data_IF_685458055637
#
_entry.id   IF_685458055637
#
_cell.length_a   1.000
_cell.length_b   1.000
_cell.length_c   1.000
_cell.angle_alpha   90.00
_cell.angle_beta   90.00
_cell.angle_gamma   90.00
#
_symmetry.space_group_name_H-M   'P 1'
#
loop_
_entity.id
_entity.type
_entity.pdbx_description
1 polymer ?
#
# COMPACT_ATOMS: atom_id res chain seq x y z
N UNK A 1 1.57 11.21 11.82
CA UNK A 1 0.81 9.91 12.75
C UNK A 1 1.13 9.92 14.20
N UNK A 2 0.22 9.54 15.02
CA UNK A 2 0.17 9.76 16.14
C UNK A 2 0.86 8.33 16.78
N UNK A 3 1.76 8.13 17.80
CA UNK A 3 2.71 7.03 18.27
C UNK A 3 1.78 5.84 18.20
N UNK A 4 0.93 6.20 18.72
CA UNK A 4 0.29 4.67 19.33
C UNK A 4 -0.42 3.97 17.85
N UNK A 5 -0.40 4.99 17.04
CA UNK A 5 -1.19 3.77 15.62
C UNK A 5 0.18 3.34 15.02
N UNK A 6 0.68 3.81 14.76
CA UNK A 6 2.04 3.59 14.01
C UNK A 6 2.84 2.08 15.03
N UNK A 7 2.79 1.66 16.23
CA UNK A 7 3.39 0.68 16.97
C UNK A 7 2.14 -0.02 16.79
N UNK A 8 0.92 0.15 16.99
CA UNK A 8 0.23 -1.44 16.64
C UNK A 8 0.14 -1.75 15.22
N UNK A 9 0.57 -0.75 13.92
CA UNK A 9 0.48 -1.31 12.81
C UNK A 9 2.04 -1.79 12.49
N UNK A 10 3.10 -1.95 13.08
CA UNK A 10 4.00 -2.43 13.37
C UNK A 10 4.07 -3.70 13.45
N UNK A 11 3.22 -3.67 14.95
CA UNK A 11 2.81 -5.66 15.28
C UNK A 11 2.37 -5.77 14.44
N UNK A 12 1.05 -5.80 13.85
CA UNK A 12 0.47 -6.22 13.23
C UNK A 12 1.47 -6.95 11.76
N UNK A 13 1.96 -5.87 11.56
CA UNK A 13 2.69 -6.49 10.25
C UNK A 13 3.76 -7.36 10.65
N UNK A 14 4.93 -7.16 12.10
CA UNK A 14 5.36 -8.47 12.40
C UNK A 14 4.85 -9.66 12.57
N UNK A 15 3.40 -9.62 13.35
CA UNK A 15 2.98 -10.76 14.13
C UNK A 15 2.17 -11.28 13.32
N UNK A 16 1.79 -11.31 11.94
CA UNK A 16 1.05 -12.02 11.01
C UNK A 16 2.20 -12.17 9.95
N UNK A 17 2.92 -11.63 9.52
CA UNK A 17 3.63 -11.87 8.23
C UNK A 17 3.18 -11.78 6.71
N UNK A 18 2.74 -11.05 6.56
CA UNK A 18 1.73 -10.80 5.37
C UNK A 18 2.34 -10.63 4.12
N UNK A 19 2.01 -11.14 3.15
CA UNK A 19 2.64 -11.49 1.89
C UNK A 19 2.92 -10.21 0.95
N UNK A 20 1.36 -9.54 1.78
CA UNK A 20 1.03 -8.23 0.67
C UNK A 20 0.26 -7.15 2.26
N UNK A 21 0.98 -6.10 2.15
CA UNK A 21 0.33 -5.01 2.99
C UNK A 21 -0.51 -4.17 1.57
N UNK A 22 -1.29 -2.89 1.97
CA UNK A 22 -1.86 -2.25 1.04
C UNK A 22 -2.42 -0.71 1.66
N UNK A 23 -1.79 0.05 1.85
CA UNK A 23 -1.94 1.52 2.26
C UNK A 23 -2.87 2.25 1.44
N UNK A 24 -4.02 3.03 2.15
CA UNK A 24 -4.34 3.58 1.11
C UNK A 24 -4.00 5.38 1.01
N UNK A 25 -3.88 6.21 0.39
CA UNK A 25 -3.63 7.48 -0.07
C UNK A 25 -2.36 7.40 0.55
N UNK A 26 -1.84 8.45 -0.86
CA UNK A 26 0.01 8.86 -1.21
C UNK A 26 -0.53 10.09 -0.66
N UNK A 27 -1.31 10.89 0.67
CA UNK A 27 -0.86 12.11 1.00
C UNK A 27 -0.12 11.70 2.04
N UNK A 28 -0.18 10.13 2.93
CA UNK A 28 0.26 9.81 3.90
C UNK A 28 1.95 9.15 3.33
N UNK A 29 2.12 8.95 2.37
CA UNK A 29 3.27 8.19 1.75
C UNK A 29 4.24 7.80 2.89
N UNK A 30 4.86 9.46 3.07
CA UNK A 30 6.17 9.66 4.43
C UNK A 30 5.78 8.95 5.89
N UNK A 31 4.48 8.74 6.42
CA UNK A 31 4.06 7.99 7.10
C UNK A 31 4.30 6.16 7.14
N UNK A 32 3.87 5.69 5.70
CA UNK A 32 3.47 4.63 5.41
C UNK A 32 5.04 3.97 5.12
N UNK A 33 6.06 5.00 4.80
CA UNK A 33 8.04 5.19 4.50
C UNK A 33 8.37 4.58 5.85
N UNK A 34 7.88 5.26 6.93
CA UNK A 34 8.12 5.51 8.09
C UNK A 34 7.90 4.44 9.13
N UNK A 35 6.53 3.92 8.87
CA UNK A 35 6.57 2.04 9.53
C UNK A 35 6.76 1.30 8.59
N UNK A 36 7.07 1.12 7.56
CA UNK A 36 7.47 -0.03 7.02
C UNK A 36 9.49 0.00 6.82
N UNK A 37 9.61 0.85 7.29
CA UNK A 37 11.49 1.11 6.88
C UNK A 37 12.22 0.99 6.00
N UNK A 38 11.40 1.32 4.75
CA UNK A 38 11.67 1.43 3.30
C UNK A 38 11.20 2.61 2.17
N UNK A 39 11.79 2.81 1.36
CA UNK A 39 11.29 3.77 0.38
C UNK A 39 10.40 3.04 -0.72
N UNK A 40 9.00 3.53 -1.23
CA UNK A 40 8.37 3.26 -2.23
C UNK A 40 9.25 4.15 -3.52
N UNK A 41 9.24 3.31 -4.45
CA UNK A 41 9.10 3.65 -5.95
C UNK A 41 7.62 3.84 -6.85
N UNK A 42 8.04 4.88 -6.86
CA UNK A 42 6.10 4.86 -8.03
C UNK A 42 6.49 4.03 -9.29
N UNK A 43 5.42 3.31 -9.72
CA UNK A 43 5.86 1.77 -10.38
C UNK A 43 4.10 2.29 -11.33
N UNK A 44 3.80 2.75 -12.27
CA UNK A 44 2.58 2.62 -13.15
C UNK A 44 1.45 3.15 -12.47
N UNK A 45 1.70 4.18 -11.99
CA UNK A 45 0.75 5.69 -10.55
C UNK A 45 0.69 5.15 -9.12
N UNK A 46 0.87 3.71 -9.09
CA UNK A 46 1.37 3.15 -7.53
C UNK A 46 2.64 3.23 -6.89
N UNK A 47 2.67 3.27 -5.51
CA UNK A 47 4.07 3.25 -4.87
C UNK A 47 4.14 1.77 -4.77
N UNK A 48 5.34 1.08 -4.73
CA UNK A 48 5.55 0.08 -3.86
C UNK A 48 6.55 -0.41 -3.23
N UNK A 49 7.07 -1.18 -2.59
CA UNK A 49 8.18 -1.31 -2.01
C UNK A 49 8.49 -3.12 -1.41
N UNK A 50 9.54 -3.48 -1.11
CA UNK A 50 9.39 -4.44 -0.85
C UNK A 50 10.63 -4.83 0.04
N UNK A 51 10.15 -5.58 1.45
CA UNK A 51 11.35 -5.46 2.65
C UNK A 51 10.68 -7.15 3.29
N UNK A 52 11.71 -7.48 3.78
CA UNK A 52 11.82 -8.90 4.58
C UNK A 52 10.65 -9.86 4.37
N UNK A 53 10.69 -10.17 2.23
CA UNK A 53 9.73 -10.96 1.94
C UNK A 53 8.15 -10.58 1.49
N UNK A 54 8.20 -9.52 1.94
CA UNK A 54 6.68 -8.46 2.24
C UNK A 54 6.36 -7.74 1.45
N UNK A 55 6.10 -7.54 0.41
CA UNK A 55 5.37 -6.66 -0.50
C UNK A 55 4.26 -5.41 -0.39
N UNK A 56 5.08 -4.23 0.00
CA UNK A 56 4.01 -3.30 0.33
C UNK A 56 3.72 -2.14 -0.72
N UNK A 57 2.51 -2.06 -0.88
CA UNK A 57 1.84 -1.16 -2.09
C UNK A 57 0.99 0.37 -1.46
N UNK A 58 1.47 1.17 -1.92
CA UNK A 58 0.45 2.80 -1.47
C UNK A 58 -0.40 2.97 -2.45
N UNK A 59 -1.74 3.10 -2.58
CA UNK A 59 -2.70 3.17 -3.60
C UNK A 59 -3.84 3.99 -3.13
N UNK A 60 -4.75 4.64 -4.27
CA UNK A 60 -5.96 5.44 -4.19
C UNK A 60 -6.91 5.06 -2.86
N UNK A 61 -7.09 6.15 -2.20
CA UNK A 61 -8.16 5.84 -1.02
C UNK A 61 -9.66 5.04 -1.78
N UNK A 62 -10.32 3.71 -1.34
CA UNK A 62 -11.44 3.50 -2.33
C UNK A 62 -12.68 4.49 -2.30
N UNK A 63 -12.73 5.45 -1.74
CA UNK A 63 -13.87 6.51 -1.79
C UNK A 63 -13.16 7.62 -2.80
N UNK A 64 -11.36 7.86 -3.24
CA UNK A 64 -11.67 8.75 -4.07
C UNK A 64 -12.24 8.64 -5.28
N UNK A 65 -12.42 10.04 -5.65
CA UNK A 65 -13.21 9.98 -6.95
C UNK A 65 -12.26 9.62 -8.21
N UNK A 66 -12.63 8.62 -8.23
CA UNK A 66 -11.91 8.11 -9.92
C UNK A 66 -13.09 8.51 -11.21
N UNK A 67 -13.08 9.40 -11.80
CA UNK A 67 -14.04 9.83 -12.76
C UNK A 67 -14.04 8.93 -13.84
N UNK A 68 -15.44 8.24 -14.22
CA UNK A 68 -15.64 7.07 -14.82
C UNK A 68 -16.13 5.92 -14.36
N UNK A 69 -16.78 5.20 -14.50
CA UNK A 69 -16.61 3.85 -13.94
C UNK A 69 -15.87 2.64 -14.32
N UNK A 70 -15.69 2.70 -15.77
CA UNK A 70 -14.71 1.74 -16.29
C UNK A 70 -13.31 1.92 -16.15
N UNK A 71 -12.87 3.15 -15.80
CA UNK A 71 -11.64 4.08 -14.79
C UNK A 71 -11.73 3.34 -13.33
N UNK A 72 -12.47 3.78 -13.08
CA UNK A 72 -12.67 3.04 -11.48
C UNK A 72 -12.55 1.24 -11.14
N UNK A 73 -13.13 0.77 -12.27
CA UNK A 73 -12.89 -0.89 -12.67
C UNK A 73 -11.85 -1.39 -12.60
N UNK A 74 -10.88 -1.05 -13.88
CA UNK A 74 -9.49 -1.12 -14.35
C UNK A 74 -8.88 -0.45 -13.49
N UNK A 75 -8.70 0.82 -12.48
CA UNK A 75 -7.73 1.02 -11.59
C UNK A 75 -7.38 -0.49 -10.33
N UNK A 76 -9.02 -0.73 -9.80
CA UNK A 76 -8.59 -2.29 -8.64
C UNK A 76 -8.60 -3.06 -9.38
N UNK A 77 -8.91 -3.72 -10.34
CA UNK A 77 -8.65 -5.02 -11.36
C UNK A 77 -6.94 -5.25 -11.36
N UNK A 78 -5.94 -3.77 -11.54
CA UNK A 78 -4.82 -3.73 -11.99
C UNK A 78 -4.55 -3.84 -10.52
N UNK A 79 -4.52 -3.38 -9.68
CA UNK A 79 -4.12 -3.65 -8.29
C UNK A 79 -4.67 -4.76 -7.62
N UNK A 80 -5.54 -5.42 -8.01
CA UNK A 80 -5.50 -7.31 -7.88
C UNK A 80 -4.68 -8.09 -8.19
N UNK A 81 -4.18 -7.15 -10.19
CA UNK A 81 -3.25 -8.11 -10.59
C UNK A 81 -1.91 -7.77 -10.43
N UNK A 82 -1.41 -6.16 -9.37
CA UNK A 82 -0.18 -6.66 -9.20
C UNK A 82 -0.22 -7.43 -7.86
N UNK A 83 -1.09 -7.47 -7.07
CA UNK A 83 -1.14 -8.36 -5.44
C UNK A 83 -0.86 -9.57 -5.96
N UNK A 84 -1.64 -10.12 -6.98
CA UNK A 84 -1.47 -11.32 -7.13
C UNK A 84 -0.10 -12.35 -7.95
N UNK A 85 0.84 -11.42 -8.16
CA UNK A 85 2.15 -11.62 -9.00
C UNK A 85 3.09 -11.18 -7.41
N UNK A 86 2.69 -10.05 -7.36
CA UNK A 86 4.14 -10.37 -5.93
C UNK A 86 3.84 -10.88 -4.93
N UNK A 87 5.43 -11.15 -5.16
CA UNK A 87 6.44 -12.89 -4.40
C UNK A 87 7.42 -12.02 -3.55
#
# INVERSE_FOLDING_TARGET
MLPIRKAKLISAIEEHQPRNVVFYSKQYLSHWQDIVGVCFDKTDGVHVAKSGGISYFCTMHPTAQIRGHGQKKAYWENNGARLSLAK
#
